data_IF_069664416181
#
_entry.id   IF_069664416181
#
_cell.length_a   1.000
_cell.length_b   1.000
_cell.length_c   1.000
_cell.angle_alpha   90.00
_cell.angle_beta   90.00
_cell.angle_gamma   90.00
#
_symmetry.space_group_name_H-M   'P 1'
#
loop_
_entity.id
_entity.type
_entity.pdbx_description
1 polymer ?
#
# COMPACT_ATOMS: atom_id res chain seq x y z
N UNK A 1 -9.98 -21.74 -9.60
CA UNK A 1 -8.86 -20.89 -9.32
C UNK A 1 -10.11 -19.62 -8.86
N UNK A 2 -9.10 -18.92 -7.79
CA UNK A 2 -9.79 -17.58 -7.00
C UNK A 2 -9.50 -16.30 -8.20
N UNK A 3 -10.58 -15.34 -7.98
CA UNK A 3 -10.28 -14.42 -8.85
C UNK A 3 -9.79 -13.23 -7.65
N UNK A 4 -8.40 -12.31 -7.73
CA UNK A 4 -8.03 -11.17 -7.26
C UNK A 4 -7.80 -10.41 -7.92
N UNK A 5 -8.94 -9.23 -7.61
CA UNK A 5 -8.82 -7.93 -7.75
C UNK A 5 -7.22 -7.59 -7.01
N UNK A 6 -6.37 -6.53 -7.93
CA UNK A 6 -5.25 -5.66 -7.11
C UNK A 6 -5.29 -4.21 -7.71
N UNK A 7 -5.26 -3.56 -6.34
CA UNK A 7 -5.08 -2.51 -5.70
C UNK A 7 -4.06 -1.69 -5.56
N UNK A 8 -3.74 -0.94 -6.07
CA UNK A 8 -2.18 -0.02 -6.03
C UNK A 8 -2.32 1.12 -6.16
N UNK A 9 -1.31 2.06 -5.30
CA UNK A 9 -0.81 3.30 -5.65
C UNK A 9 0.00 3.07 -6.80
N UNK A 10 0.86 2.10 -7.04
CA UNK A 10 2.33 1.92 -7.90
C UNK A 10 3.24 2.95 -7.85
N UNK A 11 3.78 3.52 -6.23
CA UNK A 11 3.68 4.14 -5.75
C UNK A 11 5.80 4.44 -6.02
N UNK A 12 5.77 2.83 -5.96
CA UNK A 12 7.51 2.72 -6.07
C UNK A 12 7.85 1.15 -6.47
N UNK A 13 9.07 0.76 -5.83
CA UNK A 13 9.34 -0.69 -5.86
C UNK A 13 8.64 -1.60 -5.11
N UNK A 14 8.38 -1.28 -4.23
CA UNK A 14 7.59 -2.51 -3.16
C UNK A 14 6.00 -2.41 -3.66
N UNK A 15 5.38 -1.83 -4.91
CA UNK A 15 4.04 -2.21 -5.26
C UNK A 15 4.59 -3.28 -6.72
N UNK A 16 5.70 -3.17 -7.46
CA UNK A 16 6.43 -3.89 -8.20
C UNK A 16 6.59 -5.24 -7.36
N UNK A 17 7.41 -5.48 -6.40
CA UNK A 17 7.23 -6.29 -5.90
C UNK A 17 6.59 -7.62 -5.26
N UNK A 18 5.44 -6.69 -4.74
CA UNK A 18 4.28 -7.49 -4.35
C UNK A 18 3.65 -7.88 -5.27
N UNK A 19 2.81 -7.42 -6.34
CA UNK A 19 2.67 -8.04 -7.65
C UNK A 19 3.74 -9.02 -8.52
N UNK A 20 4.62 -8.73 -8.27
CA UNK A 20 6.04 -10.04 -8.78
C UNK A 20 5.54 -11.45 -7.92
N UNK A 21 6.02 -10.55 -7.11
CA UNK A 21 5.76 -12.30 -5.63
C UNK A 21 4.59 -12.72 -5.97
N UNK A 22 3.49 -12.37 -6.16
CA UNK A 22 2.27 -13.31 -6.28
C UNK A 22 2.21 -13.87 -7.44
N UNK A 23 2.70 -13.21 -8.68
CA UNK A 23 2.72 -13.87 -10.03
C UNK A 23 3.74 -15.04 -10.37
N UNK A 24 4.88 -14.47 -9.77
CA UNK A 24 5.90 -15.76 -9.48
C UNK A 24 5.40 -17.42 -8.93
N UNK A 25 4.74 -16.92 -7.92
CA UNK A 25 4.20 -18.09 -6.75
C UNK A 25 3.38 -18.96 -7.63
N UNK A 26 2.15 -17.72 -8.53
CA UNK A 26 1.41 -18.37 -9.45
C UNK A 26 1.83 -19.34 -10.88
N UNK A 27 2.94 -18.83 -11.32
CA UNK A 27 3.57 -19.31 -12.05
C UNK A 27 4.40 -20.69 -12.07
N UNK A 28 4.76 -20.87 -10.39
CA UNK A 28 5.23 -22.37 -10.16
C UNK A 28 4.15 -22.83 -9.28
N UNK A 29 2.75 -22.75 -10.06
CA UNK A 29 1.49 -23.55 -9.34
C UNK A 29 1.51 -23.61 -7.55
N UNK A 30 2.13 -22.95 -6.91
CA UNK A 30 1.79 -22.53 -5.60
C UNK A 30 0.38 -21.93 -5.32
N UNK A 31 0.00 -21.22 -6.16
CA UNK A 31 -1.09 -20.15 -5.78
C UNK A 31 -2.24 -20.86 -7.38
N UNK A 32 -3.66 -21.29 -6.87
CA UNK A 32 -4.51 -21.54 -8.01
C UNK A 32 -5.49 -20.10 -7.88
N UNK A 33 -4.76 -18.82 -8.75
CA UNK A 33 -5.93 -17.85 -8.62
C UNK A 33 -5.25 -17.08 -9.95
N UNK A 34 -6.53 -16.03 -10.11
CA UNK A 34 -6.50 -15.46 -11.50
C UNK A 34 -6.34 -13.67 -11.02
N UNK A 35 -5.63 -13.02 -11.30
CA UNK A 35 -5.44 -11.34 -11.59
C UNK A 35 -6.42 -10.80 -12.81
N UNK A 36 -7.68 -11.01 -12.77
CA UNK A 36 -8.53 -10.50 -13.62
C UNK A 36 -8.33 -8.77 -13.69
N UNK A 37 -7.89 -7.98 -13.34
CA UNK A 37 -7.60 -6.46 -13.26
C UNK A 37 -6.64 -5.97 -12.03
N UNK A 38 -5.68 -4.96 -12.83
CA UNK A 38 -4.93 -4.15 -11.48
C UNK A 38 -6.08 -2.99 -11.72
N UNK A 39 -6.74 -2.62 -10.50
CA UNK A 39 -6.88 -1.00 -10.67
C UNK A 39 -5.75 0.54 -9.61
N UNK A 40 -5.30 0.91 -10.58
CA UNK A 40 -4.49 2.22 -10.08
C UNK A 40 -4.96 3.77 -9.63
N UNK A 41 -5.32 4.38 -8.60
CA UNK A 41 -5.48 5.48 -8.05
C UNK A 41 -4.98 5.96 -8.45
N UNK A 42 -4.37 6.40 -9.74
CA UNK A 42 -3.41 7.64 -10.66
C UNK A 42 -3.55 6.78 -12.21
N UNK A 43 -3.48 7.62 -12.99
CA UNK A 43 -3.72 7.71 -14.47
C UNK A 43 -2.27 7.90 -15.04
N UNK A 44 -1.44 7.94 -14.55
CA UNK A 44 -0.03 8.42 -14.99
C UNK A 44 0.26 9.50 -16.31
N UNK A 45 -0.64 10.29 -16.20
CA UNK A 45 -0.87 12.45 -17.28
C UNK A 45 -0.41 13.16 -16.09
N UNK A 46 -0.15 13.30 -15.08
CA UNK A 46 0.45 14.34 -13.99
C UNK A 46 1.97 14.82 -14.88
N UNK A 47 2.64 15.75 -14.33
CA UNK A 47 3.65 16.07 -14.52
C UNK A 47 4.95 15.30 -14.39
N UNK A 48 6.03 14.68 -15.26
CA UNK A 48 7.11 14.18 -15.05
C UNK A 48 7.50 14.18 -13.32
N UNK A 49 7.81 13.00 -12.80
CA UNK A 49 8.61 12.97 -11.47
C UNK A 49 9.04 11.58 -10.83
N UNK A 50 10.13 11.42 -9.87
CA UNK A 50 10.49 10.12 -9.96
C UNK A 50 9.15 9.03 -9.36
N UNK A 51 8.22 9.67 -8.82
CA UNK A 51 6.68 8.91 -8.93
C UNK A 51 5.94 8.24 -9.79
N UNK A 52 5.53 9.22 -10.46
CA UNK A 52 5.50 8.77 -12.24
C UNK A 52 6.45 8.24 -12.85
N UNK A 53 7.57 8.32 -12.93
CA UNK A 53 8.50 7.15 -13.53
C UNK A 53 8.36 5.98 -12.69
N UNK A 54 8.32 5.76 -11.30
CA UNK A 54 7.67 4.16 -10.61
C UNK A 54 6.61 3.36 -11.35
N UNK A 55 5.37 4.51 -11.24
CA UNK A 55 4.39 4.21 -11.36
C UNK A 55 4.44 3.63 -12.80
N UNK A 56 5.05 4.44 -14.20
CA UNK A 56 5.06 3.39 -15.36
C UNK A 56 5.93 2.46 -15.39
N UNK A 57 6.73 1.92 -14.65
CA UNK A 57 7.29 0.76 -14.60
C UNK A 57 6.39 -0.32 -13.77
N UNK A 58 5.31 0.11 -12.96
CA UNK A 58 4.31 -0.96 -12.48
C UNK A 58 3.11 -0.65 -13.96
N UNK A 59 2.89 0.06 -14.47
CA UNK A 59 2.04 0.05 -15.16
C UNK A 59 2.42 -0.99 -16.26
N UNK A 60 3.78 -0.43 -16.90
CA UNK A 60 4.64 -1.67 -18.32
C UNK A 60 4.66 -3.36 -17.40
N UNK A 61 5.08 -3.28 -16.09
CA UNK A 61 4.91 -4.69 -15.66
C UNK A 61 3.45 -5.56 -16.06
N UNK A 62 2.25 -4.75 -15.09
CA UNK A 62 1.04 -4.92 -15.42
C UNK A 62 0.73 -5.53 -16.92
N UNK A 63 0.76 -4.69 -17.83
CA UNK A 63 1.02 -4.95 -19.23
C UNK A 63 1.99 -5.57 -19.74
N UNK A 64 2.82 -6.51 -19.33
CA UNK A 64 3.99 -7.21 -19.06
C UNK A 64 3.06 -8.54 -18.91
N UNK A 65 2.47 -8.41 -17.89
CA UNK A 65 1.91 -9.78 -17.63
C UNK A 65 0.08 -10.33 -18.03
N UNK A 66 0.20 -9.01 -18.90
CA UNK A 66 -1.23 -9.29 -20.00
C UNK A 66 -2.63 -9.09 -19.31
N UNK A 67 -2.48 -8.37 -17.94
CA UNK A 67 -3.57 -8.28 -17.17
C UNK A 67 -4.12 -6.19 -17.25
N UNK A 68 -5.28 -6.39 -17.54
CA UNK A 68 -6.28 -5.00 -17.46
C UNK A 68 -5.55 -4.40 -16.52
N UNK A 69 -5.35 -3.14 -16.68
CA UNK A 69 -5.07 -2.16 -16.02
C UNK A 69 -6.35 -1.38 -16.25
N UNK A 70 -6.71 -1.20 -15.31
CA UNK A 70 -7.78 -0.25 -14.63
C UNK A 70 -7.28 1.12 -13.90
N UNK A 71 -7.64 2.61 -14.34
CA UNK A 71 -6.82 3.76 -13.90
C UNK A 71 -8.36 4.41 -13.25
N UNK A 72 -8.00 5.45 -12.25
CA UNK A 72 -8.69 6.33 -11.98
C UNK A 72 -8.24 7.40 -11.37
N UNK A 73 -8.03 8.87 -11.72
CA UNK A 73 -6.74 9.36 -11.00
C UNK A 73 -7.42 10.07 -9.62
N UNK A 74 -7.19 9.97 -8.37
CA UNK A 74 -8.28 10.74 -7.22
C UNK A 74 -7.54 11.80 -7.52
N UNK A 75 -6.53 12.72 -7.91
CA UNK A 75 -6.29 13.73 -7.74
C UNK A 75 -6.92 14.76 -8.70
N UNK A 76 -7.40 14.24 -9.87
CA UNK A 76 -8.05 14.49 -11.09
C UNK A 76 -9.97 14.49 -10.40
N UNK A 77 -10.30 13.87 -9.77
CA UNK A 77 -11.96 13.23 -9.40
C UNK A 77 -12.45 13.78 -8.66
N UNK A 78 -13.12 15.13 -9.06
CA UNK A 78 -13.73 16.20 -8.01
C UNK A 78 -12.98 16.72 -7.06
N UNK A 79 -11.89 17.46 -7.28
CA UNK A 79 -10.95 18.12 -6.82
C UNK A 79 -11.44 18.81 -5.85
N UNK A 80 -12.32 19.61 -6.13
CA UNK A 80 -12.79 20.85 -5.43
C UNK A 80 -14.14 19.91 -3.72
N UNK A 81 -14.96 19.02 -4.54
CA UNK A 81 -15.19 17.62 -3.56
C UNK A 81 -14.67 17.76 -2.58
N UNK A 82 -13.38 16.84 -3.18
CA UNK A 82 -12.16 16.52 -1.89
C UNK A 82 -11.94 17.62 -0.85
N UNK A 83 -11.68 18.60 -1.41
CA UNK A 83 -11.34 19.86 -0.32
C UNK A 83 -12.69 20.12 0.90
N UNK A 84 -13.67 20.56 0.04
CA UNK A 84 -15.42 20.53 0.93
C UNK A 84 -15.66 19.52 1.37
N UNK A 85 -15.64 18.74 1.12
CA UNK A 85 -15.76 17.29 1.48
C UNK A 85 -15.66 15.91 1.55
N UNK A 86 -14.43 15.88 1.90
CA UNK A 86 -13.52 14.18 1.97
C UNK A 86 -14.33 13.24 2.25
N UNK A 87 -15.78 13.14 2.74
CA UNK A 87 -16.48 11.78 3.20
C UNK A 87 -17.43 11.59 1.80
N UNK A 88 -17.80 12.89 1.28
CA UNK A 88 -19.15 12.67 0.36
C UNK A 88 -17.77 12.42 -1.42
N UNK A 89 -16.68 12.97 -1.28
CA UNK A 89 -15.51 12.83 -2.14
C UNK A 89 -15.46 10.84 -2.22
N UNK A 90 -15.13 10.31 -0.99
CA UNK A 90 -14.47 9.26 -1.21
C UNK A 90 -15.62 8.19 -1.32
N UNK A 91 -16.95 8.26 -1.07
CA UNK A 91 -18.35 8.09 -1.68
C UNK A 91 -18.50 7.59 -3.11
N UNK A 92 -18.39 8.69 -3.88
CA UNK A 92 -18.22 9.08 -5.06
C UNK A 92 -17.13 8.47 -5.81
N UNK A 93 -15.97 8.45 -5.47
CA UNK A 93 -15.03 7.65 -5.86
C UNK A 93 -15.14 6.62 -5.57
N UNK A 94 -15.11 5.86 -4.53
CA UNK A 94 -15.75 4.35 -4.28
C UNK A 94 -16.83 4.28 -5.54
N UNK A 95 -18.06 4.62 -5.83
CA UNK A 95 -18.84 4.56 -6.82
C UNK A 95 -18.16 3.92 -7.88
N UNK A 96 -17.16 4.85 -8.54
CA UNK A 96 -16.24 4.93 -9.83
C UNK A 96 -15.56 3.79 -9.86
N UNK A 97 -15.08 3.26 -8.65
CA UNK A 97 -14.10 2.44 -8.69
C UNK A 97 -15.03 0.66 -9.08
N UNK A 98 -16.32 0.95 -8.00
CA UNK A 98 -16.94 -0.23 -8.47
C UNK A 98 -17.51 -0.35 -9.90
N UNK A 99 -17.89 0.84 -10.47
CA UNK A 99 -18.42 0.56 -11.73
C UNK A 99 -17.30 0.28 -12.56
N UNK A 100 -16.47 0.76 -12.40
CA UNK A 100 -14.94 -0.06 -13.64
C UNK A 100 -14.63 -1.70 -13.16
N UNK A 101 -14.87 -1.71 -12.29
CA UNK A 101 -13.97 -2.97 -11.45
C UNK A 101 -15.39 -4.03 -11.26
N UNK A 102 -16.43 -3.99 -11.11
CA UNK A 102 -17.60 -4.36 -10.96
C UNK A 102 -17.90 -6.00 -12.64
N UNK A 103 -17.31 -5.61 -13.74
CA UNK A 103 -17.42 -6.28 -14.61
C UNK A 103 -16.27 -7.67 -14.65
N UNK A 104 -15.47 -7.64 -13.80
CA UNK A 104 -14.03 -8.15 -14.34
C UNK A 104 -14.38 -9.54 -13.06
N UNK A 105 -15.59 -9.77 -12.42
CA UNK A 105 -15.68 -10.67 -11.27
C UNK A 105 -14.63 -10.78 -10.40
N UNK A 106 -14.31 -9.87 -9.53
CA UNK A 106 -13.33 -9.77 -8.50
C UNK A 106 -14.21 -10.86 -7.23
N UNK A 107 -13.41 -12.10 -6.86
CA UNK A 107 -14.04 -13.03 -5.87
C UNK A 107 -12.94 -12.06 -4.29
N UNK A 108 -11.86 -11.75 -4.35
CA UNK A 108 -11.44 -10.86 -3.16
C UNK A 108 -10.42 -10.22 -3.80
N UNK A 109 -10.60 -8.53 -3.18
CA UNK A 109 -10.23 -7.89 -3.24
C UNK A 109 -8.73 -7.69 -2.50
N UNK A 110 -7.80 -7.20 -3.08
CA UNK A 110 -5.98 -7.17 -2.50
C UNK A 110 -5.38 -5.54 -2.61
N UNK A 111 -5.98 -4.93 -1.58
CA UNK A 111 -5.08 -4.02 -1.33
C UNK A 111 -3.38 -3.55 -0.93
N UNK A 112 -2.87 -3.52 -1.99
CA UNK A 112 -1.04 -4.01 -1.98
C UNK A 112 -0.69 -2.47 -2.12
N UNK A 113 -0.24 -1.58 -1.13
CA UNK A 113 0.25 -0.53 -1.46
C UNK A 113 -1.04 0.67 -2.20
N UNK A 114 -2.47 0.65 -1.98
CA UNK A 114 -3.60 1.12 -2.19
C UNK A 114 -3.10 2.06 -1.13
N UNK A 115 -2.93 3.69 -1.13
CA UNK A 115 -3.29 4.69 -0.55
C UNK A 115 -4.37 5.73 -0.16
N UNK A 116 -5.39 5.07 -0.84
CA UNK A 116 -6.83 5.54 -0.28
C UNK A 116 -7.51 4.51 0.34
N UNK A 117 -8.29 5.31 1.37
CA UNK A 117 -9.00 4.73 2.12
C UNK A 117 -10.20 4.15 0.77
N UNK A 118 -10.86 3.07 1.52
CA UNK A 118 -12.26 2.41 0.75
C UNK A 118 -13.54 2.80 1.86
N UNK A 119 -14.68 3.31 0.34
CA UNK A 119 -15.68 3.95 1.40
C UNK A 119 -16.68 2.92 1.76
N UNK A 120 -17.86 2.90 2.48
CA UNK A 120 -18.35 2.34 3.27
C UNK A 120 -19.07 1.35 2.62
N UNK A 121 -19.94 1.73 1.37
CA UNK A 121 -20.58 0.37 0.28
C UNK A 121 -19.60 -0.20 -0.29
N UNK A 122 -17.97 0.32 -0.86
CA UNK A 122 -17.23 -0.64 -1.46
C UNK A 122 -16.86 -1.63 -0.43
N UNK A 123 -16.56 -1.46 0.52
CA UNK A 123 -16.31 -2.59 1.87
C UNK A 123 -17.14 -3.56 2.23
N UNK A 124 -18.98 -3.26 1.81
CA UNK A 124 -20.08 -3.68 2.24
C UNK A 124 -20.22 -4.59 0.84
N UNK A 125 -19.74 -3.86 -0.39
CA UNK A 125 -20.00 -4.87 -1.64
C UNK A 125 -18.38 -5.91 -2.21
N UNK A 126 -17.72 -5.76 -1.34
CA UNK A 126 -16.71 -6.99 -1.47
C UNK A 126 -15.65 -7.40 -0.56
N UNK A 127 -15.11 -8.52 -0.54
CA UNK A 127 -14.66 -9.18 0.32
C UNK A 127 -12.89 -8.56 -0.17
N UNK A 128 -12.64 -7.67 0.99
CA UNK A 128 -10.96 -7.18 0.53
C UNK A 128 -9.99 -7.10 1.88
N UNK A 129 -8.96 -7.57 1.52
CA UNK A 129 -7.71 -7.65 2.42
C UNK A 129 -6.82 -6.47 1.70
N UNK A 130 -6.48 -5.45 2.71
CA UNK A 130 -5.45 -5.07 3.02
C UNK A 130 -4.23 -5.36 3.50
N UNK A 131 -2.64 -5.08 2.80
CA UNK A 131 -1.69 -5.34 3.55
C UNK A 131 -0.87 -3.59 4.42
N UNK A 132 -0.93 -4.15 5.58
CA UNK A 132 -0.33 -3.40 6.22
C UNK A 132 1.10 -3.39 7.27
N UNK A 133 1.93 -2.68 6.90
CA UNK A 133 3.41 -2.85 7.54
C UNK A 133 3.65 -2.56 8.72
N UNK A 134 3.03 -3.71 9.76
CA UNK A 134 3.07 -3.58 10.76
C UNK A 134 2.42 -4.54 11.07
N UNK A 135 2.93 -5.39 12.90
CA UNK A 135 2.36 -6.31 13.32
C UNK A 135 0.97 -6.32 13.71
N UNK A 136 0.06 -7.20 13.91
CA UNK A 136 -1.49 -6.99 14.52
C UNK A 136 -1.15 -5.61 15.76
N UNK A 137 -0.25 -5.95 16.88
CA UNK A 137 -0.33 -5.13 17.72
C UNK A 137 0.41 -4.22 17.43
N UNK A 138 1.09 -4.13 16.23
CA UNK A 138 1.67 -3.04 16.26
C UNK A 138 1.60 -1.49 15.67
N UNK A 139 2.63 -0.33 15.66
CA UNK A 139 2.42 0.65 14.98
C UNK A 139 1.06 0.83 14.08
N UNK A 140 0.67 1.74 13.97
CA UNK A 140 -0.81 1.97 12.94
C UNK A 140 -0.14 3.67 11.90
N UNK A 141 -1.22 3.55 11.07
CA UNK A 141 -0.65 4.85 10.01
C UNK A 141 0.34 4.33 8.61
N UNK A 142 0.73 5.16 8.10
CA UNK A 142 1.49 5.05 6.97
C UNK A 142 2.80 4.47 7.26
N UNK A 143 3.54 3.45 6.11
CA UNK A 143 4.53 2.56 6.50
C UNK A 143 5.77 4.06 6.82
N UNK A 144 5.67 5.17 6.79
CA UNK A 144 7.00 6.28 7.11
C UNK A 144 6.29 6.30 8.96
N UNK A 145 5.08 6.52 8.86
CA UNK A 145 5.05 6.63 10.49
C UNK A 145 5.14 5.40 11.31
N UNK A 146 5.06 4.28 10.27
CA UNK A 146 5.16 2.63 11.26
C UNK A 146 7.01 2.87 11.72
N UNK A 147 7.45 2.90 10.52
CA UNK A 147 8.81 3.00 10.89
C UNK A 147 9.46 4.06 11.53
N UNK A 148 8.98 5.13 12.00
CA UNK A 148 9.71 5.94 12.80
C UNK A 148 8.84 5.85 14.12
N UNK A 149 7.88 5.23 14.42
CA UNK A 149 7.16 4.63 15.57
C UNK A 149 8.44 3.57 15.75
N UNK A 150 8.45 2.51 15.16
CA UNK A 150 9.37 1.42 15.48
C UNK A 150 10.96 2.02 15.89
N UNK A 151 11.60 3.02 15.42
CA UNK A 151 12.63 3.81 15.87
C UNK A 151 12.68 4.22 16.92
N UNK A 152 11.16 5.21 17.33
CA UNK A 152 11.32 5.37 19.12
C UNK A 152 11.00 5.12 19.62
N UNK A 153 10.59 3.39 19.96
CA UNK A 153 10.49 2.57 20.35
C UNK A 153 11.86 1.80 20.71
N UNK A 154 12.88 1.86 20.20
CA UNK A 154 13.74 1.12 19.82
C UNK A 154 13.79 -0.60 19.49
N UNK A 155 12.73 -0.87 18.67
CA UNK A 155 11.99 -2.08 18.28
C UNK A 155 13.32 -2.92 17.93
N UNK A 156 13.09 -3.87 18.38
CA UNK A 156 13.73 -5.42 18.31
C UNK A 156 13.07 -6.12 16.70
N UNK A 157 11.96 -6.23 16.81
CA UNK A 157 11.24 -6.73 15.41
C UNK A 157 10.45 -5.56 14.57
N UNK A 158 9.98 -6.60 13.49
CA UNK A 158 8.93 -5.60 12.60
C UNK A 158 8.12 -6.74 11.57
N UNK A 159 6.93 -6.16 11.33
CA UNK A 159 5.87 -7.21 10.83
C UNK A 159 5.21 -6.74 9.69
N UNK A 160 4.51 -7.37 8.89
CA UNK A 160 3.82 -7.21 8.14
C UNK A 160 2.33 -8.10 8.08
N UNK A 161 0.98 -7.30 8.10
CA UNK A 161 0.08 -8.03 8.48
C UNK A 161 -0.98 -7.87 6.99
N UNK A 162 -1.52 -8.98 6.54
CA UNK A 162 -2.93 -8.82 5.81
C UNK A 162 -4.43 -8.77 6.57
N UNK A 163 -5.08 -7.87 7.03
CA UNK A 163 -6.30 -7.60 7.45
C UNK A 163 -7.36 -7.47 6.79
N UNK A 164 -8.69 -7.85 7.40
CA UNK A 164 -10.47 -7.24 6.73
C UNK A 164 -9.79 -6.16 6.36
N UNK A 165 -10.09 -5.18 5.72
CA UNK A 165 -10.85 -4.17 4.84
C UNK A 165 -12.30 -3.77 5.48
N UNK A 166 -11.97 -2.97 6.43
CA UNK A 166 -13.36 -2.15 6.89
C UNK A 166 -13.90 -0.91 6.89
N UNK A 167 -14.85 -0.42 7.57
CA UNK A 167 -15.30 0.52 7.50
C UNK A 167 -14.05 1.66 8.14
N UNK A 168 -14.04 1.32 9.23
CA UNK A 168 -13.06 1.44 10.29
C UNK A 168 -11.45 1.39 9.96
N UNK A 169 -10.92 2.18 9.52
CA UNK A 169 -9.45 2.31 8.94
C UNK A 169 -7.85 1.05 9.71
N UNK A 170 -7.71 0.88 8.90
CA UNK A 170 -6.60 -0.32 9.77
C UNK A 170 -7.07 -1.16 11.02
N UNK A 171 -8.17 -1.47 11.39
CA UNK A 171 -9.09 -2.05 12.17
C UNK A 171 -9.62 -3.13 12.45
N UNK A 172 -9.65 -3.91 11.05
CA UNK A 172 -10.41 -4.91 10.60
C UNK A 172 -9.14 -6.04 11.38
N UNK A 173 -9.76 -7.18 11.49
CA UNK A 173 -9.05 -8.97 12.40
C UNK A 173 -8.15 -8.68 11.39
N UNK A 174 -7.09 -9.04 11.77
CA UNK A 174 -5.84 -9.90 11.15
C UNK A 174 -6.03 -11.10 10.84
N UNK A 175 -5.41 -11.49 9.70
CA UNK A 175 -5.92 -12.32 8.98
C UNK A 175 -4.42 -13.51 8.92
N UNK A 176 -3.55 -13.08 8.82
CA UNK A 176 -2.12 -13.36 9.14
C UNK A 176 -1.38 -12.44 8.86
N UNK A 177 -0.17 -12.81 9.78
CA UNK A 177 0.69 -11.65 9.74
C UNK A 177 2.27 -12.14 9.51
N UNK A 178 3.56 -11.85 9.02
CA UNK A 178 4.65 -12.45 9.44
C UNK A 178 6.00 -11.53 10.16
N UNK A 179 6.28 -11.99 11.18
CA UNK A 179 7.78 -10.92 11.82
C UNK A 179 8.52 -11.35 11.95
N UNK A 180 9.47 -10.69 11.33
CA UNK A 180 11.15 -10.72 11.01
C UNK A 180 11.77 -9.37 12.05
N UNK A 181 12.98 -10.23 12.37
CA UNK A 181 14.15 -8.59 12.91
C UNK A 181 14.29 -7.68 12.04
N UNK A 182 14.88 -6.36 12.91
CA UNK A 182 15.26 -5.72 12.59
C UNK A 182 16.19 -5.27 13.02
N UNK A 183 16.99 -6.04 13.66
CA UNK A 183 18.57 -6.05 14.21
C UNK A 183 19.25 -7.04 14.17
N UNK A 184 20.37 -6.70 13.53
CA UNK A 184 21.48 -8.36 13.27
C UNK A 184 21.60 -7.87 11.58
N UNK A 185 23.14 -8.00 11.20
CA UNK A 185 23.62 -8.14 9.60
C UNK A 185 23.26 -6.56 9.51
N UNK A 186 22.05 -6.59 8.29
CA UNK A 186 22.76 -5.39 7.32
C UNK A 186 22.12 -3.97 8.20
N UNK A 187 21.19 -4.40 9.08
CA UNK A 187 20.49 -3.26 10.08
C UNK A 187 21.16 -2.85 11.05
N UNK A 188 22.25 -3.52 11.33
CA UNK A 188 23.19 -2.94 12.11
C UNK A 188 24.01 -1.35 11.88
N UNK A 189 23.88 -1.36 10.98
CA UNK A 189 24.83 -0.46 10.34
C UNK A 189 23.41 0.52 10.14
N UNK A 190 22.92 0.41 9.98
CA UNK A 190 21.44 1.46 10.06
C UNK A 190 21.30 2.21 11.19
N UNK A 191 21.05 1.38 12.29
CA UNK A 191 20.62 1.14 14.06
C UNK A 191 22.06 2.21 14.25
N UNK A 192 23.14 1.40 13.67
CA UNK A 192 24.30 2.92 14.59
C UNK A 192 24.29 3.99 13.84
N UNK A 193 24.05 4.40 12.73
CA UNK A 193 23.58 5.79 12.11
C UNK A 193 22.19 6.65 13.29
N UNK A 194 21.57 5.87 13.22
CA UNK A 194 20.45 6.18 13.68
C UNK A 194 20.74 6.70 15.33
N UNK A 195 21.83 5.42 15.71
CA UNK A 195 22.33 5.84 17.25
C UNK A 195 22.69 7.14 17.41
N UNK A 196 23.78 7.46 16.33
CA UNK A 196 24.47 8.32 16.47
C UNK A 196 24.28 10.09 16.15
N UNK A 197 23.01 10.40 15.10
CA UNK A 197 22.17 11.10 15.13
C UNK A 197 20.81 11.72 16.22
N UNK A 198 20.99 10.29 17.33
CA UNK A 198 20.12 10.31 18.26
C UNK A 198 20.61 11.00 19.62
N UNK A 199 21.90 11.05 19.47
CA UNK A 199 23.28 11.66 20.49
C UNK A 199 22.95 13.08 20.37
N UNK A 200 22.89 13.73 19.56
CA UNK A 200 22.76 14.98 18.98
C UNK A 200 21.36 15.89 18.95
N UNK A 201 20.56 15.50 18.36
CA UNK A 201 18.62 15.73 18.15
C UNK A 201 18.27 14.50 18.52
N UNK A 202 17.13 14.78 18.81
CA UNK A 202 16.09 14.03 18.88
C UNK A 202 15.19 13.71 17.59
N UNK A 203 14.43 12.68 17.83
CA UNK A 203 13.47 12.04 16.85
C UNK A 203 12.96 12.90 15.81
N UNK A 204 11.99 13.69 16.42
CA UNK A 204 11.13 14.64 15.77
C UNK A 204 12.40 15.83 14.59
N UNK A 205 13.70 15.72 15.43
CA UNK A 205 14.08 17.09 14.81
C UNK A 205 15.04 16.26 13.34
N UNK A 206 15.42 14.79 13.72
CA UNK A 206 15.82 13.85 12.60
C UNK A 206 14.97 14.00 11.87
N UNK A 207 13.40 13.16 11.83
CA UNK A 207 12.62 12.90 11.20
C UNK A 207 12.09 14.40 9.85
N UNK A 208 11.96 15.62 11.10
CA UNK A 208 12.07 16.78 9.95
C UNK A 208 13.29 17.28 8.80
N UNK A 209 14.21 16.62 8.89
CA UNK A 209 15.48 16.61 8.13
C UNK A 209 15.88 15.40 7.31
N UNK A 210 15.16 14.21 7.57
CA UNK A 210 15.48 13.03 6.53
C UNK A 210 14.46 13.27 5.80
N UNK A 211 13.05 14.25 5.98
CA UNK A 211 11.80 14.30 5.10
C UNK A 211 10.42 12.96 5.39
N UNK A 212 9.40 13.30 4.95
CA UNK A 212 8.54 12.35 5.05
C UNK A 212 8.60 11.19 4.30
N UNK A 213 9.50 11.05 3.13
CA UNK A 213 9.59 10.92 1.78
C UNK A 213 10.81 9.45 2.16
N UNK A 214 11.65 9.81 2.63
CA UNK A 214 12.56 8.90 2.46
C UNK A 214 13.29 8.58 4.00
N UNK A 215 12.93 7.88 4.98
CA UNK A 215 13.06 7.77 6.20
C UNK A 215 14.70 6.53 5.90
N UNK A 216 15.59 6.58 6.62
CA UNK A 216 16.51 6.02 6.91
C UNK A 216 16.73 4.00 6.55
N UNK A 217 15.13 3.69 6.35
CA UNK A 217 15.28 2.35 6.61
C UNK A 217 14.47 1.92 5.60
#
# INVERSE_FOLDING_TARGET
MLKLGWFSTGRGPGSRNLLKAVMDEKEKGGLDIEVPFVFCNWDNTEVPNSRKEQRQMFFDMVEGYGIPLVTESWKKFMPELRKEDEAAWGSEYGKVLREKTQGYGMQLGILAGYMLWMDDETCDAYDMLNLHPALPTGPKGTWQEVIWQLIGEDAEDQGVMMHICTKEHDRGDALTYCRFPIRGGDYDALWAQMYEKLKTKDLEQIRAEEGEDEPLF
#
